data_IF_899932493301
#
_entry.id   IF_899932493301
#
_cell.length_a   1.000
_cell.length_b   1.000
_cell.length_c   1.000
_cell.angle_alpha   90.00
_cell.angle_beta   90.00
_cell.angle_gamma   90.00
#
_symmetry.space_group_name_H-M   'P 1'
#
loop_
_entity.id
_entity.type
_entity.pdbx_description
1 polymer ?
#
# COMPACT_ATOMS: atom_id res chain seq x y z
N UNK A 1 -7.80 5.89 27.72
CA UNK A 1 -7.79 6.67 26.24
C UNK A 1 -7.45 6.39 25.41
N UNK A 2 -5.83 7.22 25.81
CA UNK A 2 -4.80 7.07 24.72
C UNK A 2 -4.31 5.78 23.84
N UNK A 3 -4.38 4.72 24.85
CA UNK A 3 -3.86 3.13 24.63
C UNK A 3 -5.05 3.01 23.34
N UNK A 4 -6.03 3.16 23.59
CA UNK A 4 -7.31 2.78 22.73
C UNK A 4 -7.28 3.72 21.29
N UNK A 5 -6.99 4.92 21.57
CA UNK A 5 -6.95 5.32 20.51
C UNK A 5 -5.74 5.34 18.82
N UNK A 6 -5.08 4.82 20.21
CA UNK A 6 -3.38 4.30 19.63
C UNK A 6 -3.65 3.07 18.50
N UNK A 7 -4.58 2.19 19.29
CA UNK A 7 -4.39 0.99 18.66
C UNK A 7 -5.12 1.07 16.95
N UNK A 8 -6.38 2.25 17.37
CA UNK A 8 -7.32 2.27 16.28
C UNK A 8 -6.24 2.79 15.22
N UNK A 9 -5.69 3.71 15.76
CA UNK A 9 -5.10 4.27 14.56
C UNK A 9 -4.39 3.61 13.83
N UNK A 10 -3.50 2.80 14.02
CA UNK A 10 -2.52 1.80 13.98
C UNK A 10 -2.57 0.75 12.86
N UNK A 11 -4.23 0.43 13.44
CA UNK A 11 -5.27 -0.75 12.63
C UNK A 11 -5.82 0.26 11.14
N UNK A 12 -6.03 1.19 11.58
CA UNK A 12 -6.94 2.23 10.38
C UNK A 12 -5.47 2.14 9.62
N UNK A 13 -4.61 2.21 10.03
CA UNK A 13 -3.48 3.03 8.83
C UNK A 13 -2.73 1.76 8.28
N UNK A 14 -2.66 0.48 9.14
CA UNK A 14 -2.45 -0.86 8.38
C UNK A 14 -3.49 -1.28 6.97
N UNK A 15 -4.63 -1.53 7.49
CA UNK A 15 -5.85 -1.31 6.79
C UNK A 15 -5.69 -0.79 5.26
N UNK A 16 -5.47 0.89 5.34
CA UNK A 16 -5.52 1.76 4.18
C UNK A 16 -4.12 0.89 3.22
N UNK A 17 -3.23 0.71 3.95
CA UNK A 17 -1.88 0.40 3.75
C UNK A 17 -1.84 -0.87 2.67
N UNK A 18 -2.60 -2.01 3.36
CA UNK A 18 -2.57 -3.61 2.88
C UNK A 18 -3.72 -3.61 1.40
N UNK A 19 -4.97 -2.13 1.49
CA UNK A 19 -6.04 -2.52 0.67
C UNK A 19 -6.31 -1.18 -0.42
N UNK A 20 -4.90 -0.51 -0.99
CA UNK A 20 -5.15 0.64 -1.75
C UNK A 20 -5.84 0.25 -2.59
N UNK A 21 -6.71 1.54 -3.11
CA UNK A 21 -7.67 1.67 -4.79
C UNK A 21 -6.77 1.18 -5.90
N UNK A 22 -7.25 0.53 -6.80
CA UNK A 22 -6.31 0.47 -8.21
C UNK A 22 -6.40 2.11 -8.80
N UNK A 23 -6.96 3.29 -7.99
CA UNK A 23 -7.18 4.72 -8.23
C UNK A 23 -6.16 5.19 -7.92
N UNK A 24 -5.68 4.56 -6.70
CA UNK A 24 -4.64 5.67 -6.00
C UNK A 24 -2.85 4.81 -6.08
N UNK A 25 -3.03 3.94 -6.85
CA UNK A 25 -2.18 3.26 -7.74
C UNK A 25 -1.68 3.68 -8.58
N UNK A 26 -2.96 3.82 -9.59
CA UNK A 26 -2.64 4.68 -10.60
C UNK A 26 -2.15 6.09 -11.27
N UNK A 27 -2.29 6.88 -9.47
CA UNK A 27 -1.76 8.08 -9.29
C UNK A 27 -0.40 7.87 -9.15
N UNK A 28 -0.28 7.20 -8.03
CA UNK A 28 0.81 6.92 -7.48
C UNK A 28 2.08 6.57 -8.79
N UNK A 29 1.99 5.67 -9.95
CA UNK A 29 2.37 5.49 -10.93
C UNK A 29 2.29 6.07 -12.35
N UNK A 30 1.61 7.45 -11.76
CA UNK A 30 1.47 8.29 -12.80
C UNK A 30 1.05 7.58 -13.95
N UNK A 31 -0.28 6.90 -14.25
CA UNK A 31 -1.06 6.67 -15.14
C UNK A 31 -2.50 6.29 -14.87
N UNK A 32 -3.18 6.23 -15.74
CA UNK A 32 -4.73 5.85 -15.67
C UNK A 32 -5.49 5.08 -15.65
N UNK A 33 -6.25 4.73 -14.78
CA UNK A 33 -7.15 3.72 -14.17
C UNK A 33 -6.74 2.34 -15.20
N UNK A 34 -7.53 3.14 -16.36
CA UNK A 34 -7.72 2.33 -17.74
C UNK A 34 -6.71 1.50 -17.85
N UNK A 35 -5.56 1.89 -17.80
CA UNK A 35 -4.00 1.68 -18.57
C UNK A 35 -3.57 0.06 -17.36
N UNK A 36 -4.05 0.65 -16.08
CA UNK A 36 -3.64 -0.75 -15.11
C UNK A 36 -4.21 -1.93 -15.38
N UNK A 37 -6.09 -1.50 -15.71
CA UNK A 37 -6.59 -2.70 -16.16
C UNK A 37 -6.39 -2.86 -17.35
N UNK A 38 -6.00 -2.43 -18.50
CA UNK A 38 -5.49 -2.70 -19.61
C UNK A 38 -4.41 -3.60 -19.87
N UNK A 39 -3.26 -3.62 -18.88
CA UNK A 39 -1.88 -4.44 -18.17
C UNK A 39 -2.61 -5.14 -17.44
N UNK A 40 -3.22 -5.63 -16.64
CA UNK A 40 -3.59 -6.42 -15.44
C UNK A 40 -4.58 -7.94 -16.46
N UNK A 41 -5.23 -7.63 -17.52
CA UNK A 41 -6.35 -7.76 -18.40
C UNK A 41 -5.48 -8.62 -19.84
N UNK A 42 -4.09 -8.23 -19.93
CA UNK A 42 -3.27 -8.56 -21.14
C UNK A 42 -3.50 -8.04 -22.83
N UNK A 43 -4.78 -7.07 -22.10
CA UNK A 43 -4.87 -5.98 -23.63
C UNK A 43 -3.69 -4.80 -24.11
N UNK A 44 -3.22 -4.41 -23.26
CA UNK A 44 -2.44 -3.68 -23.51
C UNK A 44 -0.53 -4.25 -22.50
N UNK A 45 0.43 -3.94 -23.47
CA UNK A 45 1.69 -3.98 -22.71
C UNK A 45 2.49 -2.80 -21.81
N UNK A 46 2.32 -3.02 -20.48
CA UNK A 46 3.23 -1.60 -20.36
C UNK A 46 4.81 -1.68 -20.77
N UNK A 47 4.90 0.09 -20.82
CA UNK A 47 6.60 0.17 -21.20
C UNK A 47 7.36 -0.10 -20.10
N UNK A 48 8.93 -0.32 -20.55
CA UNK A 48 10.02 -0.37 -19.24
C UNK A 48 9.71 0.88 -18.56
N UNK A 49 9.52 2.00 -18.80
CA UNK A 49 9.71 3.16 -17.75
C UNK A 49 8.08 2.60 -17.15
N UNK A 50 7.29 1.98 -16.91
CA UNK A 50 5.86 2.13 -16.23
C UNK A 50 6.14 0.86 -15.91
N UNK A 51 6.92 -0.55 -16.60
CA UNK A 51 7.56 -1.55 -14.81
C UNK A 51 8.30 -1.02 -13.92
N UNK A 52 8.89 -0.21 -13.86
CA UNK A 52 10.19 0.31 -13.26
C UNK A 52 9.00 1.20 -11.99
N UNK A 53 8.12 2.01 -12.48
CA UNK A 53 7.33 3.01 -11.69
C UNK A 53 6.57 1.73 -10.85
N UNK A 54 6.35 0.61 -11.20
CA UNK A 54 5.22 -0.17 -10.20
C UNK A 54 6.21 -0.62 -9.69
N UNK A 55 7.30 -1.16 -10.13
CA UNK A 55 8.51 -1.84 -8.90
C UNK A 55 8.98 -0.97 -8.02
N UNK A 56 8.58 -0.12 -7.72
CA UNK A 56 9.22 1.31 -7.15
C UNK A 56 8.17 1.51 -6.21
N UNK A 57 7.16 1.55 -6.61
CA UNK A 57 6.05 1.95 -5.97
C UNK A 57 5.41 0.30 -4.57
N UNK A 58 5.69 -0.99 -5.44
CA UNK A 58 5.60 -2.08 -4.99
C UNK A 58 6.46 -2.22 -3.74
N UNK A 59 8.03 -1.33 -3.81
CA UNK A 59 8.95 -1.27 -3.02
C UNK A 59 8.63 -0.44 -1.68
N UNK A 60 8.45 0.54 -2.27
CA UNK A 60 7.51 1.23 -1.17
C UNK A 60 6.67 1.26 0.26
N UNK A 61 5.80 0.41 -0.51
CA UNK A 61 4.47 -0.11 -0.39
C UNK A 61 5.02 -1.24 1.37
N UNK A 62 5.70 -1.87 0.53
CA UNK A 62 6.34 -3.44 1.18
C UNK A 62 6.94 -2.46 2.79
N UNK A 63 8.16 -1.49 2.19
CA UNK A 63 8.40 -0.93 3.20
C UNK A 63 7.48 -0.51 4.53
N UNK A 64 7.01 0.49 4.23
CA UNK A 64 5.62 0.70 4.68
C UNK A 64 4.97 -0.19 6.03
N UNK A 65 4.19 -1.36 4.53
CA UNK A 65 3.67 -2.51 5.45
C UNK A 65 4.56 -2.71 6.62
N UNK A 66 6.13 -3.22 6.04
CA UNK A 66 6.50 -3.18 7.43
C UNK A 66 6.88 -2.85 8.78
N UNK A 67 6.90 -1.57 8.46
CA UNK A 67 6.79 -0.66 9.27
C UNK A 67 5.66 -0.52 10.00
N UNK A 68 4.74 -0.47 9.40
CA UNK A 68 2.89 -0.70 10.21
C UNK A 68 3.04 -2.11 10.76
N UNK A 69 3.40 -3.35 10.21
CA UNK A 69 3.60 -4.60 11.03
C UNK A 69 4.51 -4.61 12.10
N UNK A 70 5.28 -3.44 12.32
CA UNK A 70 6.49 -3.40 13.54
C UNK A 70 5.58 -3.00 14.70
N UNK A 71 4.99 -1.72 14.18
CA UNK A 71 4.36 -1.28 14.64
C UNK A 71 3.01 -1.95 15.56
N UNK A 72 2.09 -2.32 15.11
CA UNK A 72 1.41 -3.11 15.61
C UNK A 72 1.61 -4.36 16.32
N UNK A 73 3.33 -5.22 16.33
CA UNK A 73 3.34 -5.93 17.19
C UNK A 73 3.54 -5.25 18.87
N UNK A 74 4.49 -3.94 18.34
CA UNK A 74 4.93 -3.29 19.50
C UNK A 74 3.67 -2.87 20.37
N UNK A 75 2.66 -2.19 19.86
CA UNK A 75 1.12 -2.02 20.69
C UNK A 75 0.92 -3.24 21.03
N UNK A 76 0.89 -4.56 20.58
CA UNK A 76 0.39 -5.80 21.07
C UNK A 76 1.14 -6.39 22.47
N UNK A 77 2.30 -6.42 22.36
CA UNK A 77 3.71 -6.59 23.39
C UNK A 77 3.27 -5.48 24.45
N UNK A 78 3.15 -4.26 23.90
CA UNK A 78 3.12 -3.20 25.16
C UNK A 78 1.76 -3.37 26.04
N UNK A 79 0.84 -4.06 25.83
CA UNK A 79 -0.13 -4.38 27.03
C UNK A 79 -0.20 -5.44 27.58
N UNK A 80 -0.39 -5.47 29.34
CA UNK A 80 0.14 -6.89 30.06
C UNK A 80 -1.77 -7.66 29.94
#
# INVERSE_FOLDING_TARGET
MIHKVVRQDVVARTLAALTPSVRELAREVHVTYASLYAWAAGRRTPTAVNLKRLAEAAERRARMLMSLAAELRQVADSEP
#
